data_IF_120018629046
#
_entry.id   IF_120018629046
#
_cell.length_a   1.000
_cell.length_b   1.000
_cell.length_c   1.000
_cell.angle_alpha   90.00
_cell.angle_beta   90.00
_cell.angle_gamma   90.00
#
_symmetry.space_group_name_H-M   'P 1'
#
loop_
_entity.id
_entity.type
_entity.pdbx_description
1 polymer ?
#
# COMPACT_ATOMS: atom_id res chain seq x y z
N UNK A 1 -9.29 20.00 17.16
CA UNK A 1 -8.64 21.22 16.72
C UNK A 1 -7.30 21.18 15.78
N UNK A 2 -6.59 22.01 15.10
CA UNK A 2 -5.78 21.58 14.14
C UNK A 2 -4.53 22.57 14.77
N UNK A 3 -3.49 21.61 14.15
CA UNK A 3 -2.11 22.42 14.11
C UNK A 3 -1.54 23.01 13.00
N UNK A 4 -0.44 24.08 12.65
CA UNK A 4 -0.33 23.90 11.39
C UNK A 4 1.46 24.15 11.76
N UNK A 5 1.44 23.55 10.88
CA UNK A 5 3.53 23.71 10.05
C UNK A 5 4.26 24.99 9.98
N UNK A 6 4.46 25.74 10.31
CA UNK A 6 5.22 27.21 9.79
C UNK A 6 6.08 26.88 8.91
N UNK A 7 6.85 27.77 8.55
CA UNK A 7 8.12 28.22 7.44
C UNK A 7 9.19 29.16 8.26
N UNK A 8 10.23 29.18 8.41
CA UNK A 8 10.96 29.94 8.59
C UNK A 8 10.47 31.32 8.47
N UNK A 9 9.93 31.75 7.10
CA UNK A 9 9.06 33.18 7.00
C UNK A 9 7.79 33.53 7.62
N UNK A 10 6.98 32.47 8.59
CA UNK A 10 5.91 32.69 9.19
C UNK A 10 5.04 32.52 8.68
N UNK A 11 4.87 31.20 7.48
CA UNK A 11 3.80 31.18 6.88
C UNK A 11 2.99 29.49 7.07
N UNK A 12 2.05 29.79 7.18
CA UNK A 12 1.52 27.92 7.30
C UNK A 12 1.80 27.28 6.18
N UNK A 13 2.52 26.16 6.38
CA UNK A 13 2.29 25.17 4.71
C UNK A 13 1.86 23.80 5.08
N UNK A 14 1.55 23.31 6.32
CA UNK A 14 0.53 22.13 6.25
C UNK A 14 -0.09 22.42 7.63
N UNK A 15 -1.12 21.75 7.80
CA UNK A 15 -1.99 21.21 8.81
C UNK A 15 -2.14 19.51 9.33
N UNK A 16 -2.23 19.57 10.40
CA UNK A 16 -2.31 18.01 11.11
C UNK A 16 -3.60 18.38 12.56
N UNK A 17 -4.06 17.03 12.97
CA UNK A 17 -5.19 16.83 13.82
C UNK A 17 -4.18 17.07 15.13
N UNK A 18 -2.83 16.52 14.77
CA UNK A 18 -2.09 16.52 15.85
C UNK A 18 -0.71 17.39 16.28
N UNK A 19 -0.08 17.47 17.24
CA UNK A 19 0.54 18.40 17.96
C UNK A 19 1.70 17.42 18.04
N UNK A 20 2.81 18.24 17.57
CA UNK A 20 4.36 17.79 17.45
C UNK A 20 5.24 18.52 17.10
N UNK A 21 6.91 18.50 17.86
CA UNK A 21 7.62 19.92 17.12
C UNK A 21 7.58 20.65 15.88
N UNK A 22 7.55 19.93 14.83
CA UNK A 22 7.00 20.39 13.62
C UNK A 22 5.28 21.40 13.81
N UNK A 23 4.69 20.66 14.34
CA UNK A 23 2.91 21.35 14.43
C UNK A 23 2.58 21.31 15.86
N UNK A 24 2.86 23.01 15.75
CA UNK A 24 3.03 23.62 17.10
C UNK A 24 2.07 25.05 17.44
N UNK A 25 1.49 25.26 16.24
CA UNK A 25 0.78 26.90 16.06
C UNK A 25 -1.07 26.25 15.80
N UNK A 26 -1.83 26.22 16.83
CA UNK A 26 -2.93 26.04 16.91
C UNK A 26 -3.75 27.10 15.88
N UNK A 27 -4.55 26.54 14.83
CA UNK A 27 -5.28 26.93 13.78
C UNK A 27 -6.33 26.99 13.56
N UNK A 28 -7.15 27.45 13.17
CA UNK A 28 -8.58 27.35 13.24
C UNK A 28 -8.60 27.19 11.56
N UNK A 29 -9.91 25.70 11.49
CA UNK A 29 -10.63 25.33 10.60
C UNK A 29 -11.47 26.05 9.64
N UNK A 30 -11.80 27.02 10.25
CA UNK A 30 -12.92 27.68 9.62
C UNK A 30 -12.10 29.14 8.78
N UNK A 31 -10.60 28.99 9.03
CA UNK A 31 -9.76 30.32 8.29
C UNK A 31 -9.32 29.73 6.81
N UNK A 32 -9.50 30.57 6.08
CA UNK A 32 -9.63 30.58 3.91
C UNK A 32 -8.54 30.06 4.12
N UNK A 33 -7.35 29.67 4.61
CA UNK A 33 -6.01 29.51 3.87
C UNK A 33 -5.68 27.76 4.65
N UNK A 34 -6.24 27.57 6.07
CA UNK A 34 -6.37 26.48 6.33
C UNK A 34 -7.13 25.25 5.39
N UNK A 35 -8.77 25.71 5.23
CA UNK A 35 -9.49 25.04 4.63
C UNK A 35 -8.70 24.59 2.73
N UNK A 36 -7.76 25.84 2.35
CA UNK A 36 -7.44 25.47 0.92
C UNK A 36 -6.23 24.44 1.02
N UNK A 37 -5.54 24.77 2.23
CA UNK A 37 -4.73 23.76 2.40
C UNK A 37 -5.27 22.33 2.84
N UNK A 38 -6.26 21.71 3.66
CA UNK A 38 -6.58 21.00 3.97
C UNK A 38 -7.30 19.95 2.71
N UNK A 39 -8.08 21.00 1.60
CA UNK A 39 -8.69 20.70 0.62
C UNK A 39 -7.58 20.42 -0.53
N UNK A 40 -6.57 20.62 -0.36
CA UNK A 40 -5.28 20.17 -1.19
C UNK A 40 -4.62 19.05 -0.68
N UNK A 41 -4.81 18.98 0.94
CA UNK A 41 -4.56 17.33 0.99
C UNK A 41 -5.01 16.69 0.64
N UNK A 42 -6.48 16.81 1.23
CA UNK A 42 -7.31 15.61 0.84
C UNK A 42 -7.60 15.33 -0.42
N UNK A 43 -7.40 16.28 -1.42
CA UNK A 43 -6.72 15.96 -2.97
C UNK A 43 -5.90 14.78 -3.04
N UNK A 44 -4.53 15.17 -2.51
CA UNK A 44 -3.20 14.42 -2.63
C UNK A 44 -3.48 12.96 -1.86
N UNK A 45 -4.01 12.79 -0.55
CA UNK A 45 -4.11 11.26 0.01
C UNK A 45 -5.29 10.61 -0.77
N UNK A 46 -6.60 10.94 -1.18
CA UNK A 46 -7.32 10.75 -1.86
C UNK A 46 -6.56 10.20 -3.67
N UNK A 47 -5.72 10.88 -4.38
CA UNK A 47 -5.08 10.46 -5.05
C UNK A 47 -4.12 8.96 -4.96
N UNK A 48 -3.44 9.67 -4.07
CA UNK A 48 -2.21 8.54 -3.25
C UNK A 48 -3.11 6.91 -3.27
N UNK A 49 -4.08 7.36 -2.42
CA UNK A 49 -5.37 6.24 -1.70
C UNK A 49 -5.78 5.20 -3.30
N UNK A 50 -5.89 6.35 -4.01
CA UNK A 50 -6.46 5.64 -5.47
C UNK A 50 -5.56 5.16 -6.52
N UNK A 51 -4.11 5.17 -5.91
CA UNK A 51 -3.16 5.02 -7.32
C UNK A 51 -2.84 3.39 -6.26
N UNK A 52 -2.61 4.00 -4.56
CA UNK A 52 -2.53 2.00 -4.08
C UNK A 52 -3.54 1.45 -4.02
N UNK A 53 -4.79 1.54 -4.37
CA UNK A 53 -5.67 0.80 -4.80
C UNK A 53 -5.87 -0.11 -5.81
N UNK A 54 -5.62 0.95 -6.85
CA UNK A 54 -4.72 0.82 -8.88
C UNK A 54 -4.42 -0.38 -8.30
N UNK A 55 -2.86 0.12 -7.76
CA UNK A 55 -1.82 -0.68 -8.19
C UNK A 55 -2.09 -2.07 -7.59
N UNK A 56 -3.09 -2.44 -6.64
CA UNK A 56 -3.02 -3.34 -5.51
C UNK A 56 -4.22 -4.40 -6.59
N UNK A 57 -5.58 -3.69 -7.20
CA UNK A 57 -5.95 -4.37 -8.07
C UNK A 57 -5.08 -5.10 -9.61
N UNK A 58 -4.45 -4.17 -9.83
CA UNK A 58 -3.15 -4.36 -10.73
C UNK A 58 -2.58 -5.69 -10.54
N UNK A 59 -2.08 -5.69 -9.39
CA UNK A 59 -1.09 -6.98 -9.21
C UNK A 59 -2.09 -8.18 -9.25
N UNK A 60 -3.55 -7.81 -8.51
CA UNK A 60 -4.66 -9.19 -9.12
C UNK A 60 -4.64 -9.94 -10.68
N UNK A 61 -4.80 -8.50 -11.53
CA UNK A 61 -4.98 -8.82 -13.12
C UNK A 61 -3.77 -9.77 -13.41
N UNK A 62 -2.45 -9.15 -13.04
CA UNK A 62 -1.22 -10.16 -13.14
C UNK A 62 -0.84 -11.55 -12.46
N UNK A 63 -1.62 -11.33 -11.43
CA UNK A 63 -1.59 -12.95 -10.80
C UNK A 63 -2.49 -14.13 -11.66
N UNK A 64 -3.82 -13.34 -11.90
CA UNK A 64 -4.91 -14.05 -12.93
C UNK A 64 -4.10 -14.35 -14.71
N UNK A 65 -3.48 -13.48 -14.50
CA UNK A 65 -2.86 -13.51 -16.40
C UNK A 65 -1.84 -14.48 -16.30
N UNK A 66 -1.10 -14.55 -15.07
CA UNK A 66 0.31 -15.64 -15.21
C UNK A 66 -0.07 -17.03 -14.19
N UNK A 67 -0.94 -17.27 -13.93
CA UNK A 67 -1.95 -18.44 -13.79
C UNK A 67 -2.83 -18.83 -15.11
N UNK A 68 -3.75 -18.43 -16.00
CA UNK A 68 -3.54 -18.53 -17.08
C UNK A 68 -2.75 -18.84 -18.30
N UNK A 69 -1.60 -17.95 -18.36
CA UNK A 69 -0.67 -18.28 -19.28
C UNK A 69 0.09 -19.69 -18.92
N UNK A 70 0.13 -20.50 -17.27
CA UNK A 70 0.89 -21.28 -16.92
C UNK A 70 -0.06 -22.12 -16.95
N UNK A 71 -1.82 -22.31 -17.08
CA UNK A 71 -2.85 -22.98 -17.29
C UNK A 71 -2.70 -23.79 -18.98
N UNK A 72 -2.55 -22.91 -19.81
CA UNK A 72 -2.50 -22.96 -21.51
C UNK A 72 -0.96 -23.42 -21.55
N UNK A 73 -0.14 -23.88 -20.22
CA UNK A 73 1.17 -24.23 -21.06
C UNK A 73 2.15 -23.06 -21.53
N UNK A 74 1.54 -21.58 -22.01
CA UNK A 74 2.54 -21.04 -22.39
C UNK A 74 3.94 -20.51 -22.22
N UNK A 75 3.96 -20.09 -20.70
CA UNK A 75 4.97 -20.23 -19.81
C UNK A 75 5.24 -21.22 -18.35
N UNK A 76 5.96 -21.69 -17.86
CA UNK A 76 6.35 -22.42 -16.95
C UNK A 76 6.43 -21.19 -15.56
N UNK A 77 5.83 -21.52 -14.51
CA UNK A 77 5.96 -21.01 -13.32
C UNK A 77 7.50 -21.02 -12.85
N UNK A 78 8.62 -21.69 -12.99
CA UNK A 78 9.79 -21.60 -13.04
C UNK A 78 10.77 -21.21 -13.54
N UNK A 79 10.17 -20.17 -14.69
CA UNK A 79 10.51 -19.55 -15.88
C UNK A 79 10.75 -17.86 -15.27
N UNK A 80 9.95 -17.55 -14.21
CA UNK A 80 10.09 -16.25 -13.76
C UNK A 80 11.49 -16.00 -12.74
N UNK A 81 11.61 -15.08 -12.50
CA UNK A 81 12.79 -14.70 -11.33
C UNK A 81 12.30 -15.29 -9.82
N UNK A 82 12.99 -15.92 -9.35
CA UNK A 82 12.83 -16.72 -8.09
C UNK A 82 12.81 -15.71 -6.98
N UNK A 83 12.60 -14.21 -7.25
CA UNK A 83 11.86 -13.00 -6.31
C UNK A 83 10.40 -12.92 -6.73
N UNK A 84 10.26 -12.87 -7.68
CA UNK A 84 8.45 -13.31 -8.18
C UNK A 84 7.87 -14.13 -8.13
N UNK A 85 8.50 -15.35 -8.32
CA UNK A 85 8.12 -16.48 -8.04
C UNK A 85 7.87 -16.73 -6.33
N UNK A 86 9.00 -16.19 -5.73
CA UNK A 86 8.25 -16.08 -4.07
C UNK A 86 7.08 -15.21 -3.73
N UNK A 87 7.21 -13.80 -4.45
CA UNK A 87 6.40 -13.04 -4.27
C UNK A 87 5.05 -13.20 -4.34
N UNK A 88 4.27 -13.86 -5.75
CA UNK A 88 3.64 -14.84 -5.78
C UNK A 88 2.67 -15.85 -5.28
N UNK A 89 3.85 -16.89 -4.46
CA UNK A 89 3.46 -17.84 -4.04
C UNK A 89 3.10 -16.76 -2.66
N UNK A 90 3.70 -16.09 -1.78
CA UNK A 90 3.05 -15.43 -0.37
C UNK A 90 1.87 -15.18 -0.83
N UNK A 91 1.55 -14.29 -1.62
CA UNK A 91 0.38 -13.90 -2.17
C UNK A 91 -0.77 -14.25 -2.42
N UNK A 92 -0.74 -15.81 -3.17
CA UNK A 92 -1.41 -16.66 -2.92
C UNK A 92 -1.70 -17.71 -1.94
N UNK A 93 -1.24 -17.61 -1.05
CA UNK A 93 -0.88 -18.02 0.06
C UNK A 93 -2.05 -17.06 1.28
N UNK A 94 -1.41 -15.46 1.17
CA UNK A 94 -2.67 -14.38 2.05
C UNK A 94 -4.42 -15.09 1.41
N UNK A 95 -4.11 -14.88 -0.11
CA UNK A 95 -5.66 -14.60 -0.62
C UNK A 95 -6.13 -16.06 -0.56
N UNK A 96 -5.51 -17.23 -0.34
CA UNK A 96 -5.97 -18.44 0.04
C UNK A 96 -6.64 -18.63 1.45
N UNK A 97 -5.82 -17.90 2.49
CA UNK A 97 -6.45 -17.73 3.59
C UNK A 97 -7.65 -17.32 3.88
N UNK A 98 -7.91 -16.03 3.24
CA UNK A 98 -9.01 -15.31 3.51
C UNK A 98 -9.80 -15.21 2.35
N UNK A 99 -9.80 -16.47 1.15
CA UNK A 99 -10.86 -16.92 0.80
C UNK A 99 -11.74 -18.13 0.96
N UNK A 100 -11.24 -18.77 2.50
CA UNK A 100 -11.41 -19.80 2.91
C UNK A 100 -11.61 -21.12 2.22
N UNK A 101 -11.10 -21.57 0.78
CA UNK A 101 -10.95 -22.61 0.45
C UNK A 101 -9.26 -23.17 1.60
N UNK A 102 -9.53 -23.99 3.00
CA UNK A 102 -9.02 -24.51 3.72
C UNK A 102 -8.70 -25.78 3.12
N UNK A 103 -7.97 -26.39 2.12
CA UNK A 103 -7.47 -27.53 1.74
C UNK A 103 -6.57 -27.61 0.93
N UNK A 104 -5.42 -28.09 1.34
CA UNK A 104 -4.07 -28.74 0.64
C UNK A 104 -2.96 -28.25 0.31
N UNK A 105 -2.91 -26.94 1.46
CA UNK A 105 -1.27 -26.11 1.74
C UNK A 105 -0.68 -26.38 3.00
N UNK A 106 -1.18 -26.86 4.26
CA UNK A 106 -0.36 -27.32 5.44
C UNK A 106 1.11 -28.43 5.19
N UNK A 107 1.90 -27.84 4.27
CA UNK A 107 3.17 -28.74 4.08
C UNK A 107 4.48 -28.71 3.59
N UNK A 108 5.27 -28.33 4.28
CA UNK A 108 6.61 -28.18 4.04
C UNK A 108 7.29 -26.87 3.19
N UNK A 109 6.91 -25.74 4.33
CA UNK A 109 8.20 -24.80 4.74
C UNK A 109 8.59 -25.06 5.85
N UNK A 110 9.94 -25.79 6.28
CA UNK A 110 9.91 -25.80 7.30
C UNK A 110 11.58 -24.48 7.59
N UNK A 111 11.49 -23.92 8.46
CA UNK A 111 12.66 -22.54 8.69
C UNK A 111 13.74 -22.87 9.53
N UNK A 112 14.28 -23.62 8.63
CA UNK A 112 15.85 -24.16 8.28
C UNK A 112 17.10 -23.86 7.50
N UNK A 113 15.69 -22.94 6.47
CA UNK A 113 17.23 -22.20 5.05
C UNK A 113 17.73 -20.65 5.34
N UNK A 114 17.09 -20.64 6.79
CA UNK A 114 17.90 -19.11 6.97
C UNK A 114 18.72 -19.04 7.91
N UNK A 115 19.97 -19.56 7.25
CA UNK A 115 21.58 -19.15 8.08
C UNK A 115 22.53 -19.90 7.16
N UNK A 116 22.95 -19.54 5.93
CA UNK A 116 24.19 -19.26 5.63
C UNK A 116 24.93 -18.33 4.82
#
# INVERSE_FOLDING_TARGET
MLYAKINASGHVIDVAPYQDDEYNQLVSPHDPFVADILAAKLDQESSQELLTSSDQDMMRVLEDLIDLLTEKRLIQFTELPMAAQKKLLSRKFVRGIHSGNNETLIGEIRDDDALI
#
